data_IF_088270309697
#
_entry.id   IF_088270309697
#
_cell.length_a   1.000
_cell.length_b   1.000
_cell.length_c   1.000
_cell.angle_alpha   90.00
_cell.angle_beta   90.00
_cell.angle_gamma   90.00
#
_symmetry.space_group_name_H-M   'P 1'
#
loop_
_entity.id
_entity.type
_entity.pdbx_description
1 polymer ?
#
# COMPACT_ATOMS: atom_id res chain seq x y z
N UNK A 1 -7.65 -6.24 15.65
CA UNK A 1 -7.47 -6.55 14.50
C UNK A 1 -8.09 -6.47 13.53
N UNK A 2 -8.06 -6.02 12.76
CA UNK A 2 -9.68 -5.43 11.05
C UNK A 2 -8.44 -5.43 9.88
N UNK A 3 -9.39 -6.35 8.56
CA UNK A 3 -9.10 -6.63 7.62
C UNK A 3 -9.30 -5.53 6.74
N UNK A 4 -8.60 -4.95 6.06
CA UNK A 4 -8.80 -3.63 4.98
C UNK A 4 -9.31 -4.08 3.57
N UNK A 5 -10.57 -3.87 3.43
CA UNK A 5 -10.94 -4.15 2.02
C UNK A 5 -11.26 -3.67 1.44
N UNK A 6 -10.17 -3.06 0.24
CA UNK A 6 -10.21 -1.93 -1.01
C UNK A 6 -10.42 -2.76 -2.35
N UNK A 7 -10.98 -3.01 -2.62
CA UNK A 7 -10.84 -3.84 -4.06
C UNK A 7 -10.23 -2.69 -4.85
N UNK A 8 -10.26 -1.36 -5.73
CA UNK A 8 -9.82 -0.59 -6.25
C UNK A 8 -8.17 -0.12 -5.84
N UNK A 9 -7.82 -0.04 -4.50
CA UNK A 9 -6.48 -0.27 -4.47
C UNK A 9 -6.18 -1.77 -4.54
N UNK A 10 -6.38 -2.85 -4.20
CA UNK A 10 -6.03 -4.02 -4.06
C UNK A 10 -5.78 -4.00 -5.77
N UNK A 11 -6.86 -3.75 -6.72
CA UNK A 11 -6.41 -4.09 -8.18
C UNK A 11 -5.26 -3.17 -8.84
N UNK A 12 -5.37 -1.95 -8.55
CA UNK A 12 -3.96 -1.24 -8.74
C UNK A 12 -3.14 -1.53 -8.31
N UNK A 13 -2.73 -2.72 -6.96
CA UNK A 13 -1.78 -3.00 -6.61
C UNK A 13 -0.86 -4.30 -7.25
N UNK A 14 -1.98 -5.71 -7.41
CA UNK A 14 -2.07 -6.11 -8.49
C UNK A 14 -1.21 -6.31 -9.57
N UNK A 15 -1.96 -5.31 -10.30
CA UNK A 15 -1.38 -4.52 -11.59
C UNK A 15 0.11 -4.57 -11.84
N UNK A 16 0.24 -2.88 -10.88
CA UNK A 16 1.71 -2.45 -10.64
C UNK A 16 2.91 -3.74 -10.45
N UNK A 17 2.58 -5.11 -9.25
CA UNK A 17 3.20 -5.98 -9.04
C UNK A 17 3.93 -6.98 -10.03
N UNK A 18 2.36 -7.27 -11.21
CA UNK A 18 2.56 -7.62 -12.53
C UNK A 18 3.73 -6.95 -13.41
N UNK A 19 3.96 -5.82 -13.23
CA UNK A 19 4.30 -4.52 -14.21
C UNK A 19 6.01 -5.27 -13.27
N UNK A 20 6.26 -4.89 -12.73
CA UNK A 20 7.89 -5.15 -11.64
C UNK A 20 7.95 -6.47 -11.92
N UNK A 21 7.39 -7.68 -11.55
CA UNK A 21 7.50 -8.92 -11.66
C UNK A 21 8.05 -9.14 -13.46
N UNK A 22 7.26 -8.36 -14.24
CA UNK A 22 7.94 -8.80 -15.32
C UNK A 22 8.96 -8.17 -15.59
N UNK A 23 9.53 -7.11 -14.98
CA UNK A 23 10.95 -5.83 -15.09
C UNK A 23 11.78 -6.61 -14.10
N UNK A 24 11.65 -7.21 -13.38
CA UNK A 24 12.60 -7.75 -12.17
C UNK A 24 11.88 -9.47 -11.66
N UNK A 25 12.58 -10.04 -12.88
CA UNK A 25 12.07 -11.95 -12.53
C UNK A 25 12.76 -12.53 -11.50
N UNK A 26 13.77 -12.43 -11.02
CA UNK A 26 14.56 -13.06 -10.13
C UNK A 26 14.40 -12.14 -8.94
N UNK A 27 13.75 -11.52 -8.49
CA UNK A 27 13.80 -10.44 -7.54
C UNK A 27 12.67 -11.03 -6.57
N UNK A 28 12.49 -10.79 -5.26
CA UNK A 28 11.72 -10.61 -4.39
C UNK A 28 11.15 -8.85 -4.14
N UNK A 29 10.12 -8.83 -5.02
CA UNK A 29 9.61 -7.53 -5.06
C UNK A 29 8.42 -7.27 -4.34
N UNK A 30 7.95 -7.94 -3.46
CA UNK A 30 6.86 -7.58 -2.31
C UNK A 30 7.62 -7.62 -1.11
N UNK A 31 7.13 -7.24 0.24
CA UNK A 31 7.70 -7.15 1.29
C UNK A 31 6.41 -7.37 2.31
N UNK A 32 6.05 -7.55 3.50
CA UNK A 32 5.64 -7.46 4.14
C UNK A 32 6.20 -6.68 5.45
N UNK A 33 5.64 -5.39 5.58
CA UNK A 33 6.04 -4.05 6.30
C UNK A 33 5.27 -3.48 7.20
N UNK A 34 5.21 -2.73 7.97
CA UNK A 34 4.66 -2.30 9.18
C UNK A 34 4.66 -1.01 8.85
N UNK A 35 3.60 -0.06 9.32
CA UNK A 35 3.73 1.51 9.22
C UNK A 35 2.54 1.73 10.19
N UNK A 36 3.28 2.81 11.13
CA UNK A 36 2.59 3.14 12.40
C UNK A 36 2.06 4.59 11.55
N UNK A 37 1.01 4.71 12.53
CA UNK A 37 0.46 6.38 11.87
C UNK A 37 -0.70 6.86 13.13
N UNK A 38 -1.16 7.98 12.57
CA UNK A 38 -2.12 8.93 13.66
C UNK A 38 -2.87 8.13 13.41
N UNK A 39 -4.60 8.38 14.39
CA UNK A 39 -5.66 8.00 14.27
C UNK A 39 -6.38 8.42 13.38
N UNK A 40 -5.92 10.20 12.98
CA UNK A 40 -6.43 11.09 11.61
C UNK A 40 -6.32 10.33 10.51
N UNK A 41 -5.16 10.24 10.08
CA UNK A 41 -4.79 9.47 9.11
C UNK A 41 -5.38 8.20 8.12
N UNK A 42 -5.88 7.08 9.43
CA UNK A 42 -6.58 5.85 9.17
C UNK A 42 -7.52 5.65 8.42
N UNK A 43 -8.77 6.95 8.17
CA UNK A 43 -9.56 6.92 7.66
C UNK A 43 -9.38 7.09 5.71
N UNK A 44 -8.34 7.80 5.90
CA UNK A 44 -7.63 8.53 4.52
C UNK A 44 -6.92 7.61 3.88
N UNK A 45 -6.14 6.54 4.84
CA UNK A 45 -5.26 5.59 4.24
C UNK A 45 -5.90 4.56 3.89
N UNK A 46 -7.26 3.94 4.51
CA UNK A 46 -8.18 2.81 4.28
C UNK A 46 -8.91 3.10 3.04
N UNK A 47 -9.10 4.54 2.65
CA UNK A 47 -10.19 4.66 1.34
C UNK A 47 -9.14 5.19 -0.21
N UNK A 48 -8.11 5.56 0.44
CA UNK A 48 -6.89 6.29 -0.81
C UNK A 48 -5.62 5.82 -0.70
N UNK A 49 -5.29 4.70 0.58
CA UNK A 49 -4.16 4.07 0.41
C UNK A 49 -2.82 5.04 0.54
N UNK A 50 -1.76 4.61 0.76
CA UNK A 50 -0.73 5.61 1.15
C UNK A 50 -0.31 6.77 0.02
N UNK A 51 -0.13 7.54 0.76
CA UNK A 51 0.04 9.10 -0.34
C UNK A 51 1.16 9.66 0.86
N UNK A 52 2.14 9.74 -0.08
CA UNK A 52 3.52 10.83 0.26
C UNK A 52 3.36 12.00 0.63
N UNK A 53 2.04 13.12 0.04
CA UNK A 53 2.01 13.96 0.91
C UNK A 53 1.40 13.93 2.44
N UNK A 54 0.90 12.88 2.66
CA UNK A 54 0.80 12.95 4.18
C UNK A 54 2.37 12.79 4.98
N UNK A 55 3.44 11.88 4.52
CA UNK A 55 4.17 11.34 5.06
C UNK A 55 4.90 12.99 5.75
N UNK A 56 4.81 12.76 7.37
CA UNK A 56 5.73 14.03 8.18
C UNK A 56 4.60 14.59 9.28
N UNK A 57 3.40 14.10 9.37
CA UNK A 57 2.77 14.10 10.95
C UNK A 57 3.10 12.57 11.67
N UNK A 58 3.67 12.43 12.53
CA UNK A 58 4.07 11.29 12.99
C UNK A 58 4.17 11.69 14.42
#
# INVERSE_FOLDING_TARGET
IERVQNRALYQQFIAKKREIDLRNPNNENEKLLYHGSDFKALNDINKTGFNRSYCGKN
#
